data_IF_319699691325
#
_entry.id   IF_319699691325
#
_cell.length_a   1.000
_cell.length_b   1.000
_cell.length_c   1.000
_cell.angle_alpha   90.00
_cell.angle_beta   90.00
_cell.angle_gamma   90.00
#
_symmetry.space_group_name_H-M   'P 1'
#
loop_
_entity.id
_entity.type
_entity.pdbx_description
1 polymer ?
#
# COMPACT_ATOMS: atom_id res chain seq x y z
N UNK A 1 9.27 1.25 -7.31
CA UNK A 1 8.75 2.54 -5.95
C UNK A 1 7.65 1.46 -5.26
N UNK A 2 7.07 1.53 -3.80
CA UNK A 2 5.81 1.43 -3.31
C UNK A 2 5.17 2.69 -2.74
N UNK A 3 4.32 2.66 -3.31
CA UNK A 3 3.03 3.82 -2.69
C UNK A 3 1.98 2.98 -2.24
N UNK A 4 1.86 3.49 -1.20
CA UNK A 4 0.69 2.90 -0.23
C UNK A 4 -0.40 4.42 0.08
N UNK A 5 -1.27 3.98 -0.31
CA UNK A 5 -2.56 5.01 0.16
C UNK A 5 -3.34 4.35 1.16
N UNK A 6 -4.12 5.04 2.29
CA UNK A 6 -5.29 4.99 2.79
C UNK A 6 -6.04 5.82 3.17
N UNK A 7 -7.48 5.63 2.68
CA UNK A 7 -8.25 6.86 3.08
C UNK A 7 -9.73 6.45 3.24
N UNK A 8 -10.36 7.35 3.31
CA UNK A 8 -11.69 7.43 3.20
C UNK A 8 -12.37 7.09 1.53
N UNK A 9 -13.11 6.14 1.02
CA UNK A 9 -12.98 5.41 -0.11
C UNK A 9 -14.80 6.57 -0.72
N UNK A 10 -13.75 7.37 -1.86
CA UNK A 10 -14.98 8.34 -2.25
C UNK A 10 -15.06 7.90 -3.76
N UNK A 11 -16.03 7.99 -4.38
CA UNK A 11 -16.49 8.03 -6.02
C UNK A 11 -15.03 9.15 -6.99
N UNK A 12 -14.26 8.34 -7.85
CA UNK A 12 -13.74 8.94 -8.23
C UNK A 12 -12.21 9.03 -7.72
N UNK A 13 -11.77 8.69 -6.19
CA UNK A 13 -10.60 8.38 -5.44
C UNK A 13 -9.59 8.05 -6.58
N UNK A 14 -9.60 6.82 -7.52
CA UNK A 14 -8.62 5.90 -8.32
C UNK A 14 -8.50 6.42 -9.61
N UNK A 15 -9.34 7.55 -9.85
CA UNK A 15 -8.97 8.03 -10.75
C UNK A 15 -8.37 9.63 -10.65
N UNK A 16 -8.97 10.11 -9.60
CA UNK A 16 -7.64 11.42 -8.95
C UNK A 16 -6.44 11.13 -8.77
N UNK A 17 -6.16 9.95 -8.28
CA UNK A 17 -4.84 9.38 -7.78
C UNK A 17 -4.25 8.53 -8.96
N UNK A 18 -4.86 8.25 -10.07
CA UNK A 18 -4.11 7.59 -11.08
C UNK A 18 -3.39 8.95 -12.01
N UNK A 19 -4.34 9.40 -12.05
CA UNK A 19 -4.50 11.42 -12.93
C UNK A 19 -3.32 11.97 -12.81
N UNK A 20 -2.66 11.99 -11.04
CA UNK A 20 -1.72 12.66 -10.08
C UNK A 20 -0.70 12.06 -10.58
N UNK A 21 -0.32 10.80 -10.87
CA UNK A 21 0.72 9.65 -11.09
C UNK A 21 1.03 9.88 -12.51
N UNK A 22 0.46 10.07 -13.54
CA UNK A 22 0.28 10.08 -15.28
C UNK A 22 0.66 11.59 -15.25
N UNK A 23 0.44 12.67 -14.56
CA UNK A 23 0.78 13.94 -14.58
C UNK A 23 1.93 14.41 -13.91
N UNK A 24 2.74 13.15 -13.37
CA UNK A 24 4.11 13.82 -12.78
C UNK A 24 4.77 12.32 -13.38
N UNK A 25 4.78 12.35 -14.41
CA UNK A 25 5.47 11.44 -15.30
C UNK A 25 5.74 10.14 -14.46
N UNK A 26 4.91 9.18 -13.64
CA UNK A 26 5.23 7.97 -13.40
C UNK A 26 4.08 6.74 -14.18
N UNK A 27 4.61 5.85 -14.39
CA UNK A 27 4.48 4.73 -15.02
C UNK A 27 3.68 4.09 -13.30
N UNK A 28 2.23 3.51 -13.82
CA UNK A 28 2.39 2.14 -12.29
C UNK A 28 2.26 0.77 -13.31
N UNK A 29 3.50 -0.14 -12.91
CA UNK A 29 3.81 -1.45 -13.07
C UNK A 29 2.70 -2.40 -12.40
N UNK A 30 1.96 -2.37 -11.00
CA UNK A 30 1.37 -2.95 -10.64
C UNK A 30 0.08 -1.98 -9.45
N UNK A 31 -0.71 -2.52 -9.36
CA UNK A 31 -1.34 -2.01 -8.56
C UNK A 31 -2.43 -3.05 -7.41
N UNK A 32 -2.39 -3.15 -6.43
CA UNK A 32 -3.03 -3.57 -5.43
C UNK A 32 -4.22 -2.63 -4.88
N UNK A 33 -5.02 -2.94 -5.11
CA UNK A 33 -6.76 -2.29 -4.63
C UNK A 33 -7.29 -3.02 -3.79
N UNK A 34 -7.58 -2.38 -2.91
CA UNK A 34 -8.72 -3.11 -1.86
C UNK A 34 -9.66 -1.94 -0.75
N UNK A 35 -11.32 -1.92 -0.78
CA UNK A 35 -11.84 -1.42 0.13
C UNK A 35 -12.55 -2.35 1.30
N UNK A 36 -12.31 -1.80 2.05
CA UNK A 36 -13.00 -2.42 2.98
C UNK A 36 -13.44 -1.27 4.43
N UNK A 37 -15.03 -1.86 4.69
CA UNK A 37 -15.44 -0.43 5.69
C UNK A 37 -15.53 0.86 5.14
N UNK A 38 -15.82 1.00 3.75
CA UNK A 38 -15.78 2.29 2.97
C UNK A 38 -14.18 2.95 3.40
N UNK A 39 -13.03 2.62 3.99
CA UNK A 39 -11.31 2.65 3.60
C UNK A 39 -11.11 1.81 2.43
N UNK A 40 -10.35 3.15 1.17
CA UNK A 40 -9.49 2.37 0.27
C UNK A 40 -7.86 2.24 0.63
N UNK A 41 -7.54 1.22 0.82
CA UNK A 41 -6.32 0.73 1.03
C UNK A 41 -5.64 -0.19 -0.43
N UNK A 42 -4.90 1.14 -1.12
CA UNK A 42 -3.77 0.70 -2.57
C UNK A 42 -2.69 0.85 -2.29
N UNK A 43 -1.87 -0.29 -3.10
CA UNK A 43 -0.76 -0.36 -3.03
C UNK A 43 -0.42 -0.24 -4.27
N UNK A 44 0.41 0.87 -5.00
CA UNK A 44 0.98 1.35 -6.51
C UNK A 44 2.64 1.15 -6.55
N UNK A 45 3.03 -0.18 -7.38
CA UNK A 45 4.21 0.10 -7.67
C UNK A 45 4.34 0.51 -8.95
N UNK A 46 5.24 1.64 -8.78
CA UNK A 46 5.63 2.63 -9.39
C UNK A 46 6.63 2.78 -10.05
N UNK A 47 6.94 3.36 -11.26
CA UNK A 47 8.43 3.66 -12.02
C UNK A 47 8.16 5.12 -12.59
N UNK A 48 9.36 5.61 -13.16
CA UNK A 48 9.43 6.67 -13.82
C UNK A 48 8.77 5.98 -15.71
N UNK A 49 8.55 7.04 -16.25
CA UNK A 49 7.86 6.46 -17.85
C UNK A 49 8.87 5.72 -18.79
N UNK A 50 10.24 5.87 -18.93
CA UNK A 50 11.12 5.25 -18.96
C UNK A 50 11.52 3.71 -18.23
N UNK A 51 11.04 3.24 -17.33
CA UNK A 51 11.00 2.24 -16.36
C UNK A 51 12.34 2.06 -14.85
N UNK A 52 12.54 3.34 -15.17
CA UNK A 52 13.69 3.67 -14.10
C UNK A 52 13.63 3.80 -12.84
N UNK A 53 13.71 4.18 -11.72
CA UNK A 53 13.90 4.58 -10.23
C UNK A 53 13.15 5.83 -10.39
N UNK A 54 12.12 5.85 -9.43
CA UNK A 54 11.00 7.29 -9.42
C UNK A 54 12.15 8.39 -8.15
N UNK A 55 12.53 9.41 -8.61
CA UNK A 55 13.39 10.44 -8.52
C UNK A 55 12.54 10.94 -6.73
N UNK A 56 13.48 10.99 -5.74
CA UNK A 56 13.11 11.55 -4.68
C UNK A 56 11.94 12.85 -4.75
N UNK A 57 12.75 13.40 -5.33
CA UNK A 57 11.78 15.13 -5.58
C UNK A 57 10.24 15.19 -6.63
N UNK A 58 10.30 13.81 -7.27
CA UNK A 58 9.09 13.40 -7.84
C UNK A 58 7.81 12.95 -6.53
N UNK A 59 8.75 12.33 -6.06
CA UNK A 59 7.90 11.61 -4.63
C UNK A 59 7.25 12.79 -3.27
N UNK A 60 7.94 13.58 -3.85
CA UNK A 60 7.69 14.68 -2.76
C UNK A 60 6.71 15.74 -3.18
N UNK A 61 6.67 15.55 -4.70
CA UNK A 61 5.82 16.65 -5.39
C UNK A 61 4.27 15.88 -4.89
N UNK A 62 4.48 14.26 -5.24
CA UNK A 62 2.96 13.93 -5.23
C UNK A 62 2.55 13.20 -4.30
N UNK A 63 3.55 13.78 -3.10
CA UNK A 63 2.89 13.22 -1.13
C UNK A 63 2.07 14.86 -1.14
N UNK A 64 2.76 16.16 -1.74
CA UNK A 64 2.37 17.33 -1.36
C UNK A 64 1.07 17.63 -2.67
N UNK A 65 0.99 16.95 -3.24
CA UNK A 65 -0.46 16.82 -4.23
C UNK A 65 -1.60 15.91 -3.85
N UNK A 66 -1.36 14.64 -3.43
CA UNK A 66 -2.65 13.74 -2.79
C UNK A 66 -2.29 13.93 -1.30
N UNK A 67 -1.28 14.90 -0.47
CA UNK A 67 -1.76 14.82 1.06
C UNK A 67 -0.81 14.13 1.18
N UNK A 68 -0.10 14.62 2.50
CA UNK A 68 1.33 13.84 3.29
C UNK A 68 0.86 12.63 4.04
N UNK A 69 -0.66 13.15 4.42
CA UNK A 69 -0.99 11.73 5.67
C UNK A 69 -1.87 10.64 5.09
N UNK A 70 -1.85 11.20 3.65
CA UNK A 70 -2.55 9.57 2.89
C UNK A 70 -1.95 9.01 2.20
N UNK A 71 -0.20 9.07 1.57
CA UNK A 71 0.30 8.66 0.83
C UNK A 71 1.77 8.27 1.45
N UNK A 72 1.68 7.30 1.71
CA UNK A 72 3.14 6.51 2.60
C UNK A 72 3.97 6.03 1.38
N UNK A 73 5.35 6.43 1.20
CA UNK A 73 6.29 5.17 0.72
C UNK A 73 6.88 4.46 0.89
N UNK A 74 6.36 3.17 0.69
CA UNK A 74 7.42 1.72 1.10
C UNK A 74 8.55 2.00 0.50
N UNK A 75 9.75 2.13 1.21
CA UNK A 75 11.44 1.75 0.14
C UNK A 75 11.32 0.22 0.09
N UNK A 76 12.25 -0.13 -0.42
CA UNK A 76 12.25 -1.55 -1.20
C UNK A 76 13.53 -2.10 0.25
N UNK A 77 12.82 -2.09 1.24
CA UNK A 77 13.31 -3.40 2.25
C UNK A 77 13.37 -4.38 1.46
N UNK A 78 14.31 -4.88 0.53
CA UNK A 78 14.22 -6.49 0.42
C UNK A 78 13.43 -7.82 1.00
N UNK A 79 12.48 -8.18 0.94
CA UNK A 79 12.41 -9.52 1.60
C UNK A 79 13.17 -10.18 1.58
N UNK A 80 14.21 -10.49 2.78
CA UNK A 80 15.08 -11.23 3.08
C UNK A 80 14.39 -12.73 2.92
N UNK A 81 15.04 -13.71 1.92
CA UNK A 81 14.18 -14.92 1.75
C UNK A 81 13.99 -15.81 2.72
N UNK A 82 12.65 -15.86 3.08
CA UNK A 82 12.12 -16.39 3.99
C UNK A 82 11.91 -17.58 3.87
N UNK A 83 13.56 -18.77 3.47
CA UNK A 83 13.11 -20.10 3.18
C UNK A 83 14.42 -20.62 4.50
N UNK A 84 14.38 -21.00 5.65
CA UNK A 84 14.34 -22.80 5.85
C UNK A 84 13.93 -22.75 7.39
N UNK A 85 13.00 -24.22 7.40
CA UNK A 85 12.58 -24.69 8.58
C UNK A 85 13.60 -24.96 9.41
N UNK A 86 13.69 -24.49 11.10
CA UNK A 86 14.20 -25.16 11.72
C UNK A 86 13.61 -25.01 12.83
N UNK A 87 12.88 -26.24 13.90
CA UNK A 87 12.58 -26.06 14.96
C UNK A 87 11.46 -25.86 15.67
N UNK A 88 10.48 -26.78 15.48
CA UNK A 88 9.23 -27.19 16.43
C UNK A 88 9.30 -27.14 18.06
N UNK A 89 9.56 -26.19 18.72
CA UNK A 89 8.99 -26.41 20.00
C UNK A 89 8.34 -25.62 20.78
N UNK A 90 7.17 -25.10 21.03
CA UNK A 90 6.81 -25.08 22.23
C UNK A 90 4.81 -24.84 21.82
N UNK A 91 4.71 -26.14 22.63
CA UNK A 91 3.03 -25.27 23.05
C UNK A 91 2.02 -25.50 22.72
N UNK A 92 1.41 -26.48 22.47
CA UNK A 92 -0.07 -26.42 22.49
C UNK A 92 -0.96 -25.14 23.11
N UNK A 93 -1.37 -24.35 22.19
CA UNK A 93 -2.81 -24.10 22.68
C UNK A 93 -4.00 -23.98 22.00
N UNK A 94 -4.40 -25.48 21.91
CA UNK A 94 -6.39 -25.22 21.74
C UNK A 94 -6.69 -24.42 21.84
N UNK A 95 -7.25 -23.49 21.02
CA UNK A 95 -8.73 -22.41 20.54
C UNK A 95 -9.15 -22.12 20.10
N UNK A 96 -10.71 -22.53 19.52
CA UNK A 96 -11.51 -22.30 19.13
C UNK A 96 -12.18 -21.37 17.77
N UNK A 97 -12.74 -22.00 16.90
CA UNK A 97 -13.26 -21.16 15.85
C UNK A 97 -14.50 -20.27 16.45
N UNK A 98 -14.31 -19.07 16.65
CA UNK A 98 -15.09 -18.35 17.42
C UNK A 98 -15.58 -17.18 16.33
N UNK A 99 -16.47 -17.13 15.47
CA UNK A 99 -16.83 -15.69 14.46
C UNK A 99 -17.43 -14.94 16.55
N UNK A 100 -17.36 -13.31 16.01
CA UNK A 100 -16.67 -12.55 16.78
C UNK A 100 -16.17 -11.52 16.19
N UNK A 101 -15.59 -10.53 15.95
CA UNK A 101 -16.88 -8.81 15.68
C UNK A 101 -16.41 -8.72 14.75
N UNK A 102 -17.61 -8.02 13.71
CA UNK A 102 -17.42 -6.74 13.33
C UNK A 102 -16.78 -5.61 14.15
N UNK A 103 -15.65 -5.45 14.47
CA UNK A 103 -14.96 -3.94 14.76
C UNK A 103 -14.32 -4.06 13.71
N UNK A 104 -14.79 -2.83 12.55
CA UNK A 104 -13.20 -2.40 11.84
C UNK A 104 -12.70 -1.59 12.40
N UNK A 105 -11.65 -2.53 13.05
CA UNK A 105 -10.55 -1.86 13.28
C UNK A 105 -9.85 -1.09 13.07
N UNK A 106 -10.03 0.06 12.84
CA UNK A 106 -9.73 1.54 12.03
C UNK A 106 -8.29 1.65 12.45
N UNK A 107 -7.64 1.26 11.49
CA UNK A 107 -5.83 1.92 11.13
C UNK A 107 -5.49 1.69 9.76
N UNK A 108 -5.94 3.21 8.83
CA UNK A 108 -4.91 3.42 8.22
C UNK A 108 -4.01 4.25 9.61
#
# INVERSE_FOLDING_TARGET
LELELCTDDRFGLLSDVTRIFRENGLSIKRAEISTKCGKAKDSFFVTDVSGNPVEPTTVDLIRQQIGQTILRVKGNSAKLPQDTATSFLFGNFFRGRTFKNLVCNTIC
#
